data_IF_587175688104
#
_entry.id   IF_587175688104
#
_cell.length_a   1.000
_cell.length_b   1.000
_cell.length_c   1.000
_cell.angle_alpha   90.00
_cell.angle_beta   90.00
_cell.angle_gamma   90.00
#
_symmetry.space_group_name_H-M   'P 1'
#
loop_
_entity.id
_entity.type
_entity.pdbx_description
1 polymer ?
#
# COMPACT_ATOMS: atom_id res chain seq x y z
N UNK A 1 23.54 -2.57 -20.30
CA UNK A 1 21.93 -2.05 -20.03
C UNK A 1 21.92 -0.32 -20.00
N UNK A 2 22.88 0.51 -19.26
CA UNK A 2 22.93 1.77 -19.53
C UNK A 2 23.37 2.49 -20.93
N UNK A 3 24.08 1.79 -21.43
CA UNK A 3 23.93 2.26 -23.49
C UNK A 3 22.87 1.73 -24.35
N UNK A 4 22.09 0.67 -24.15
CA UNK A 4 21.12 0.86 -24.45
C UNK A 4 19.54 1.75 -23.83
N UNK A 5 19.90 2.27 -22.74
CA UNK A 5 18.59 3.31 -22.52
C UNK A 5 19.17 4.56 -23.12
N UNK A 6 20.30 5.10 -23.33
CA UNK A 6 21.08 6.07 -23.59
C UNK A 6 20.72 6.13 -24.95
N UNK A 7 20.73 5.19 -25.76
CA UNK A 7 20.37 4.84 -26.98
C UNK A 7 19.08 5.48 -27.32
N UNK A 8 18.33 4.54 -26.73
CA UNK A 8 16.62 4.73 -27.12
C UNK A 8 16.31 6.33 -26.76
N UNK A 9 16.80 6.62 -25.53
CA UNK A 9 16.35 8.04 -25.39
C UNK A 9 16.82 8.97 -26.31
N UNK A 10 17.86 9.12 -26.43
CA UNK A 10 18.31 9.72 -27.72
C UNK A 10 17.48 9.61 -28.99
N UNK A 11 17.17 8.28 -29.61
CA UNK A 11 16.69 8.09 -30.73
C UNK A 11 14.92 8.47 -30.81
N UNK A 12 14.48 8.49 -29.30
CA UNK A 12 12.73 8.83 -29.36
C UNK A 12 12.81 10.28 -28.87
N UNK A 13 13.90 10.77 -28.25
CA UNK A 13 13.78 12.48 -27.76
C UNK A 13 13.14 12.29 -26.92
N UNK A 14 12.84 11.32 -25.95
CA UNK A 14 12.60 11.49 -24.48
C UNK A 14 13.02 10.08 -22.99
N UNK A 15 13.26 11.08 -21.90
CA UNK A 15 14.15 10.40 -21.10
C UNK A 15 13.49 9.08 -20.56
N UNK A 16 13.76 8.10 -20.83
CA UNK A 16 13.22 6.59 -20.75
C UNK A 16 14.05 6.10 -19.18
N UNK A 17 14.70 6.52 -18.81
CA UNK A 17 15.48 6.31 -17.60
C UNK A 17 14.51 6.10 -16.53
N UNK A 18 13.97 6.99 -15.96
CA UNK A 18 13.16 6.33 -15.09
C UNK A 18 12.17 5.08 -15.41
N UNK A 19 11.60 5.00 -17.09
CA UNK A 19 10.68 3.88 -17.43
C UNK A 19 11.09 2.67 -17.20
N UNK A 20 12.72 2.66 -17.62
CA UNK A 20 13.35 1.54 -17.09
C UNK A 20 13.82 1.02 -15.61
N UNK A 21 13.85 2.47 -14.81
CA UNK A 21 13.93 2.17 -13.28
C UNK A 21 12.92 1.60 -12.67
N UNK A 22 11.35 1.75 -13.08
CA UNK A 22 10.31 1.13 -12.89
C UNK A 22 10.50 -0.15 -13.09
N UNK A 23 10.66 -0.38 -14.56
CA UNK A 23 11.09 -2.25 -14.37
C UNK A 23 12.15 -3.12 -13.48
N UNK A 24 12.74 -2.29 -13.21
CA UNK A 24 13.67 -2.78 -11.75
C UNK A 24 15.14 -3.21 -12.19
N UNK A 25 15.36 -2.26 -13.49
CA UNK A 25 16.69 -2.67 -14.55
C UNK A 25 17.76 -0.90 -13.61
N UNK A 26 18.69 -1.49 -12.95
CA UNK A 26 19.75 -0.76 -12.06
C UNK A 26 20.38 0.29 -13.19
N UNK A 27 20.06 1.08 -13.28
CA UNK A 27 20.62 2.10 -13.93
C UNK A 27 21.67 3.15 -13.43
N UNK A 28 23.18 3.30 -13.72
CA UNK A 28 24.04 4.56 -13.35
C UNK A 28 23.18 6.22 -12.80
N UNK A 29 24.25 6.57 -12.26
CA UNK A 29 23.78 8.03 -12.31
C UNK A 29 24.30 9.40 -13.05
N UNK A 30 25.28 8.13 -14.07
CA UNK A 30 25.65 8.89 -15.28
C UNK A 30 24.44 9.15 -16.19
N UNK A 31 24.05 8.09 -16.53
CA UNK A 31 23.16 7.69 -17.40
C UNK A 31 21.57 8.88 -16.92
N UNK A 32 21.43 8.36 -15.84
CA UNK A 32 20.20 9.49 -15.16
C UNK A 32 20.67 11.20 -15.56
N UNK A 33 21.88 11.36 -15.78
CA UNK A 33 22.53 12.63 -15.52
C UNK A 33 22.89 13.03 -17.04
N UNK A 34 23.08 12.50 -18.12
CA UNK A 34 22.97 12.34 -19.51
C UNK A 34 21.88 12.81 -19.95
N UNK A 35 20.61 11.63 -19.39
CA UNK A 35 19.36 12.21 -20.22
C UNK A 35 18.52 13.52 -19.21
N UNK A 36 18.74 13.55 -18.15
CA UNK A 36 18.50 14.70 -18.04
C UNK A 36 17.83 16.06 -18.60
N UNK A 37 18.58 16.45 -19.88
CA UNK A 37 18.25 17.16 -20.60
C UNK A 37 16.91 17.07 -21.27
N UNK A 38 16.76 15.71 -21.41
CA UNK A 38 15.27 15.27 -22.67
C UNK A 38 13.80 15.49 -21.19
N UNK A 39 12.80 15.52 -22.39
CA UNK A 39 11.52 14.98 -22.06
C UNK A 39 11.65 13.85 -20.88
N UNK A 40 11.17 13.91 -19.70
CA UNK A 40 10.17 12.57 -19.52
C UNK A 40 9.26 11.73 -20.26
N UNK A 41 9.19 10.47 -20.48
CA UNK A 41 8.42 10.28 -20.95
C UNK A 41 6.91 9.97 -20.34
N UNK A 42 5.91 10.59 -20.51
CA UNK A 42 4.68 10.66 -19.81
C UNK A 42 3.30 10.45 -20.39
N UNK A 43 3.53 10.29 -21.74
CA UNK A 43 2.37 9.72 -22.09
C UNK A 43 2.53 8.05 -22.50
N UNK A 44 3.36 7.13 -21.72
CA UNK A 44 3.23 5.69 -22.16
C UNK A 44 2.33 5.35 -22.49
N UNK A 45 1.56 5.02 -23.39
CA UNK A 45 -0.13 4.20 -23.22
C UNK A 45 -0.02 2.78 -23.01
N UNK A 46 1.02 2.29 -22.34
CA UNK A 46 1.66 0.92 -21.91
C UNK A 46 2.14 0.98 -20.33
N UNK A 47 2.08 2.57 -20.13
CA UNK A 47 1.36 2.69 -18.27
C UNK A 47 0.34 2.28 -18.05
N UNK A 48 -0.87 3.04 -18.46
CA UNK A 48 -2.81 2.85 -18.41
C UNK A 48 -2.30 1.29 -18.75
N UNK A 49 -2.21 0.91 -20.07
CA UNK A 49 -2.92 -0.62 -19.55
C UNK A 49 -2.06 -1.90 -18.94
N UNK A 50 -0.78 -1.94 -19.24
CA UNK A 50 0.04 -2.92 -18.39
C UNK A 50 0.73 -2.76 -16.78
N UNK A 51 0.48 -1.44 -16.26
CA UNK A 51 0.85 -0.90 -14.65
C UNK A 51 -0.73 -0.66 -13.75
N UNK A 52 -1.46 -1.89 -13.49
CA UNK A 52 -2.24 -1.39 -12.47
C UNK A 52 -1.24 -1.63 -11.34
N UNK A 53 -0.90 -0.78 -10.67
CA UNK A 53 -0.01 -1.10 -9.47
C UNK A 53 -0.86 -1.22 -8.23
N UNK A 54 -0.60 -2.39 -7.80
CA UNK A 54 -0.95 -2.33 -6.15
C UNK A 54 -0.42 -1.17 -5.32
N UNK A 55 -1.24 -0.85 -4.68
CA UNK A 55 -0.75 -0.02 -3.16
C UNK A 55 0.23 -0.33 -2.19
N UNK A 56 1.10 -0.01 -2.20
CA UNK A 56 2.21 -0.37 -0.71
C UNK A 56 1.43 0.52 0.33
N UNK A 57 1.24 -0.62 1.54
CA UNK A 57 1.18 -0.35 2.83
C UNK A 57 2.24 -1.07 3.77
N UNK A 58 2.39 -0.24 4.46
CA UNK A 58 3.58 -0.29 5.24
C UNK A 58 3.68 -0.18 7.14
N UNK A 59 3.86 -0.55 7.69
CA UNK A 59 3.79 0.39 9.30
C UNK A 59 2.15 -0.13 9.91
N UNK A 60 1.78 -0.97 9.69
CA UNK A 60 0.45 -1.58 10.16
C UNK A 60 0.74 -1.65 11.28
N UNK A 61 -0.06 -0.95 12.41
CA UNK A 61 0.07 -0.88 13.61
C UNK A 61 -1.52 -0.35 14.58
N UNK A 62 -1.35 -1.23 15.82
CA UNK A 62 -2.29 -0.42 16.75
C UNK A 62 -1.66 -0.71 17.99
N UNK A 63 -2.20 0.31 19.27
CA UNK A 63 -1.65 0.36 20.49
C UNK A 63 -2.26 -1.16 21.01
N UNK A 64 -0.79 -1.61 21.82
CA UNK A 64 -1.40 -3.05 22.82
C UNK A 64 -0.67 -2.47 23.89
N UNK A 65 -1.38 -2.16 25.31
CA UNK A 65 -3.15 -2.56 24.79
C UNK A 65 -3.77 -1.40 24.08
N UNK A 66 -4.85 -2.09 23.88
CA UNK A 66 -5.80 -0.62 23.55
C UNK A 66 -6.65 -0.46 24.09
N UNK A 67 -7.91 0.67 23.85
CA UNK A 67 -8.71 0.94 24.49
C UNK A 67 -9.71 0.08 24.78
N UNK A 68 -10.82 -0.14 25.97
CA UNK A 68 -11.82 -1.26 26.42
C UNK A 68 -12.41 -1.78 24.90
N UNK A 69 -12.86 -0.51 24.63
CA UNK A 69 -13.63 -0.97 23.22
C UNK A 69 -13.69 -0.38 22.35
N UNK A 70 -12.74 0.09 21.88
CA UNK A 70 -11.80 0.54 20.51
C UNK A 70 -10.43 0.74 20.71
N UNK A 71 -9.90 0.63 19.67
CA UNK A 71 -8.41 1.13 19.42
C UNK A 71 -8.54 1.82 17.59
N UNK A 72 -6.73 2.40 17.85
CA UNK A 72 -6.75 3.53 16.61
C UNK A 72 -6.05 2.50 15.10
N UNK A 73 -5.97 2.14 14.38
CA UNK A 73 -5.32 1.63 13.15
C UNK A 73 -4.40 2.26 13.00
N UNK A 74 -3.50 2.45 12.47
CA UNK A 74 -2.27 3.59 11.79
C UNK A 74 -1.42 2.39 10.98
N UNK A 75 -1.62 3.34 9.58
CA UNK A 75 -0.95 2.80 8.48
C UNK A 75 0.13 3.83 8.22
N UNK A 76 0.99 3.58 6.92
CA UNK A 76 1.72 4.43 5.94
C UNK A 76 1.14 3.87 4.50
N UNK A 77 0.71 4.56 3.69
CA UNK A 77 0.36 4.11 2.41
C UNK A 77 1.55 5.11 1.52
N UNK A 78 2.66 4.22 1.34
CA UNK A 78 3.95 4.65 0.66
C UNK A 78 3.81 4.84 -1.34
N UNK A 79 2.80 3.58 -1.42
CA UNK A 79 2.58 3.80 -3.10
C UNK A 79 0.86 3.73 -2.63
N UNK A 80 -0.28 4.49 -3.28
CA UNK A 80 -1.07 4.77 -3.56
C UNK A 80 -2.13 3.79 -4.71
N UNK A 81 -1.14 2.98 -5.54
CA UNK A 81 -1.19 2.22 -6.68
C UNK A 81 -2.51 3.07 -7.44
N UNK A 82 -3.08 2.43 -8.88
CA UNK A 82 -4.05 2.77 -9.59
C UNK A 82 -5.51 2.52 -9.27
N UNK A 83 -6.75 3.54 -8.73
CA UNK A 83 -7.35 3.29 -8.33
C UNK A 83 -7.94 2.37 -7.04
N UNK A 84 -7.33 2.45 -6.07
CA UNK A 84 -6.81 1.66 -5.02
C UNK A 84 -7.67 1.85 -4.18
N UNK A 85 -8.86 0.87 -3.39
CA UNK A 85 -9.56 0.90 -2.05
C UNK A 85 -8.74 0.11 -1.49
N UNK A 86 -9.08 0.75 -0.27
CA UNK A 86 -8.59 0.03 1.05
C UNK A 86 -9.90 -0.26 2.21
N UNK A 87 -9.59 -2.07 2.42
CA UNK A 87 -10.45 -2.21 3.73
C UNK A 87 -9.76 -2.99 4.57
N UNK A 88 -9.74 -2.66 6.06
CA UNK A 88 -10.06 -3.01 6.97
C UNK A 88 -10.56 -4.47 7.76
N UNK A 89 -9.90 -5.90 7.41
CA UNK A 89 -10.78 -6.80 8.33
C UNK A 89 -10.55 -6.80 9.51
N UNK A 90 -10.87 -7.57 10.58
CA UNK A 90 -10.81 -7.76 11.91
C UNK A 90 -11.67 -8.49 12.16
N UNK A 91 -10.75 -9.63 13.20
CA UNK A 91 -11.83 -10.27 14.26
C UNK A 91 -10.76 -11.27 15.11
N UNK A 92 -11.44 -11.83 16.32
CA UNK A 92 -10.58 -13.17 17.19
C UNK A 92 -9.70 -13.61 16.78
N UNK A 93 -10.09 -14.15 15.48
CA UNK A 93 -8.93 -15.24 14.46
C UNK A 93 -8.69 -14.22 13.68
N UNK A 94 -7.40 -14.92 13.16
CA UNK A 94 -6.47 -14.07 11.87
C UNK A 94 -7.14 -15.62 11.03
N UNK A 95 -7.83 -14.64 9.94
CA UNK A 95 -8.90 -15.24 8.86
C UNK A 95 -8.08 -15.47 7.51
N UNK A 96 -6.77 -14.84 7.14
CA UNK A 96 -5.76 -14.83 6.61
C UNK A 96 -6.01 -14.07 5.67
N UNK A 97 -5.87 -14.52 4.29
CA UNK A 97 -5.66 -13.27 3.07
C UNK A 97 -7.39 -13.65 1.96
N UNK A 98 -8.33 -13.37 2.79
CA UNK A 98 -9.68 -13.74 2.37
C UNK A 98 -10.53 -12.75 2.97
N UNK A 99 -12.29 -12.47 2.48
CA UNK A 99 -12.98 -11.46 2.73
C UNK A 99 -13.88 -11.99 3.95
N UNK A 100 -14.25 -13.70 3.76
CA UNK A 100 -14.99 -14.19 4.93
C UNK A 100 -14.50 -14.76 6.02
N UNK A 101 -15.67 -14.80 6.99
CA UNK A 101 -14.77 -15.66 8.37
C UNK A 101 -14.37 -14.28 9.75
N UNK A 102 -13.79 -13.26 8.97
CA UNK A 102 -13.77 -12.43 10.03
C UNK A 102 -14.71 -11.55 10.72
N UNK A 103 -14.57 -11.34 11.88
CA UNK A 103 -15.98 -10.39 12.54
C UNK A 103 -16.87 -9.39 12.32
N UNK A 104 -15.62 -8.45 11.57
CA UNK A 104 -16.21 -7.46 10.40
C UNK A 104 -14.95 -6.92 10.02
N UNK A 105 -15.30 -5.66 9.15
CA UNK A 105 -14.89 -5.41 8.09
C UNK A 105 -14.87 -3.31 8.46
N UNK A 106 -13.93 -2.47 8.07
CA UNK A 106 -14.05 -1.03 7.32
C UNK A 106 -14.00 -0.50 6.31
N UNK A 107 -14.03 0.10 5.89
CA UNK A 107 -13.64 0.68 4.46
C UNK A 107 -12.62 1.81 4.71
N UNK A 108 -11.86 2.36 4.74
CA UNK A 108 -10.73 3.05 4.53
C UNK A 108 -10.54 4.12 3.37
N UNK A 109 -11.68 4.00 2.23
CA UNK A 109 -11.68 4.31 0.99
C UNK A 109 -10.65 4.50 0.07
N UNK A 110 -10.47 5.61 -0.47
CA UNK A 110 -9.12 5.56 -1.73
C UNK A 110 -8.13 5.75 -0.91
N UNK A 111 -6.79 4.40 -1.54
CA UNK A 111 -5.85 4.83 -0.95
C UNK A 111 -5.02 6.51 -1.70
N UNK A 112 -4.08 6.95 -0.39
CA UNK A 112 -3.80 8.03 -0.87
C UNK A 112 -2.42 8.26 -0.04
N UNK A 113 -1.14 8.52 -0.36
CA UNK A 113 0.45 8.70 -0.24
C UNK A 113 0.41 9.18 1.04
N UNK A 114 0.82 8.72 2.23
CA UNK A 114 1.40 9.74 3.92
C UNK A 114 1.05 8.36 4.63
N UNK A 115 0.68 9.15 6.41
CA UNK A 115 0.32 8.48 7.12
C UNK A 115 -1.39 8.53 7.52
N UNK A 116 -1.35 7.32 8.10
CA UNK A 116 -3.08 7.64 8.00
C UNK A 116 -3.71 6.91 9.34
N UNK A 117 -5.00 7.10 9.90
CA UNK A 117 -5.11 6.72 11.06
C UNK A 117 -6.78 6.30 11.28
N UNK A 118 -7.38 5.37 11.59
CA UNK A 118 -8.90 5.08 11.47
C UNK A 118 -9.17 4.38 13.23
N UNK A 119 -10.30 5.13 13.65
CA UNK A 119 -10.79 4.68 14.78
C UNK A 119 -11.59 3.46 14.60
N UNK A 120 -11.63 2.10 15.11
CA UNK A 120 -12.07 0.71 15.30
C UNK A 120 -12.63 0.76 16.86
N UNK A 121 -14.43 0.98 16.61
CA UNK A 121 -14.79 0.54 18.30
C UNK A 121 -16.30 -0.25 18.04
N UNK A 122 -16.51 -0.48 19.04
CA UNK A 122 -17.69 -1.74 18.94
C UNK A 122 -16.75 -3.07 19.64
N UNK A 123 -15.53 -2.64 20.01
CA UNK A 123 -14.76 -4.23 20.29
C UNK A 123 -15.20 -4.85 21.69
N UNK A 124 -14.81 -5.88 21.81
CA UNK A 124 -15.13 -6.39 23.15
C UNK A 124 -14.10 -6.26 24.25
N UNK A 125 -14.58 -5.67 25.46
CA UNK A 125 -13.39 -5.44 26.09
C UNK A 125 -12.92 -6.83 26.64
N UNK A 126 -12.14 -6.15 27.74
CA UNK A 126 -11.77 -7.45 29.38
C UNK A 126 -10.24 -8.01 28.49
N UNK A 127 -9.19 -7.55 28.35
CA UNK A 127 -8.12 -8.48 27.41
C UNK A 127 -8.22 -9.43 26.44
N UNK A 128 -9.78 -8.82 25.28
CA UNK A 128 -9.76 -10.09 23.97
C UNK A 128 -8.72 -9.44 22.59
N UNK A 129 -8.10 -10.36 22.36
CA UNK A 129 -7.14 -10.46 21.29
C UNK A 129 -7.73 -10.55 20.22
N UNK A 130 -7.45 -9.39 19.08
CA UNK A 130 -7.78 -9.22 17.81
C UNK A 130 -6.46 -9.31 16.94
N UNK A 131 -7.51 -9.71 15.85
CA UNK A 131 -6.36 -9.77 14.70
C UNK A 131 -6.71 -8.99 13.55
N UNK A 132 -6.07 -8.38 12.70
CA UNK A 132 -6.51 -7.85 11.82
C UNK A 132 -5.80 -7.47 10.44
N UNK A 133 -6.05 -7.08 8.78
CA UNK A 133 -5.69 -6.97 7.81
C UNK A 133 -6.15 -5.97 7.16
N UNK A 134 -5.17 -5.29 6.24
CA UNK A 134 -5.71 -4.86 5.07
C UNK A 134 -5.80 -5.26 3.81
N UNK A 135 -6.89 -5.16 3.37
CA UNK A 135 -7.01 -5.64 1.51
C UNK A 135 -6.91 -4.21 1.14
N UNK A 136 -6.08 -4.35 0.00
CA UNK A 136 -6.04 -3.17 -0.98
C UNK A 136 -6.65 -3.90 -2.42
N UNK A 137 -7.02 -3.19 -3.24
CA UNK A 137 -8.24 -3.54 -4.19
C UNK A 137 -8.52 -2.64 -5.33
N UNK A 138 -8.26 -3.24 -6.29
CA UNK A 138 -8.35 -2.43 -7.55
C UNK A 138 -8.87 -3.68 -8.52
N UNK A 139 -8.56 -3.04 -10.17
CA UNK A 139 -9.55 -3.30 -11.15
C UNK A 139 -9.14 -4.77 -11.29
N UNK A 140 -7.23 -4.51 -10.93
CA UNK A 140 -6.79 -6.23 -11.59
C UNK A 140 -6.60 -6.92 -10.39
N UNK A 141 -7.10 -6.85 -9.06
CA UNK A 141 -7.11 -7.53 -8.02
C UNK A 141 -7.43 -7.23 -6.35
N UNK A 142 -6.55 -8.12 -5.96
CA UNK A 142 -6.75 -7.57 -4.23
C UNK A 142 -5.19 -7.72 -3.75
N UNK A 143 -4.61 -7.52 -3.01
CA UNK A 143 -3.46 -7.90 -2.20
C UNK A 143 -3.74 -7.34 -0.60
N UNK A 144 -2.84 -8.48 0.30
CA UNK A 144 -3.30 -7.89 1.65
C UNK A 144 -2.05 -7.85 2.39
N UNK A 145 -2.26 -7.15 3.31
CA UNK A 145 -1.28 -6.41 4.13
C UNK A 145 -1.39 -6.82 5.62
N UNK A 146 -0.30 -7.30 6.58
CA UNK A 146 -0.41 -7.68 7.62
C UNK A 146 -0.03 -9.08 8.11
N UNK A 147 -0.43 -10.00 9.34
CA UNK A 147 -1.25 -9.53 10.05
C UNK A 147 -1.14 -8.38 11.05
N UNK A 148 -1.80 -7.65 11.92
CA UNK A 148 -1.35 -7.04 12.98
C UNK A 148 -2.23 -7.74 14.16
N UNK A 149 -1.83 -7.99 15.62
CA UNK A 149 -2.98 -8.06 16.69
C UNK A 149 -2.52 -7.52 17.81
N UNK A 150 -3.88 -7.01 18.23
CA UNK A 150 -3.46 -6.35 19.52
C UNK A 150 -4.83 -6.93 20.78
N UNK A 151 -4.74 -6.50 21.58
CA UNK A 151 -5.48 -6.95 23.03
C UNK A 151 -6.35 -5.33 23.45
N UNK A 152 -7.31 -5.45 23.92
CA UNK A 152 -8.65 -4.68 24.51
C UNK A 152 -7.78 -4.69 25.78
N UNK A 153 -8.05 -3.32 26.41
CA UNK A 153 -7.65 -3.20 27.50
C UNK A 153 -9.03 -3.88 28.77
N UNK A 154 -9.27 -3.64 30.00
CA UNK A 154 -9.86 -3.55 30.98
C UNK A 154 -10.78 -2.40 30.80
N UNK A 155 -12.14 -2.50 31.46
CA UNK A 155 -12.98 -0.98 31.78
C UNK A 155 -12.36 -0.64 32.78
N UNK A 156 -11.85 0.27 33.03
CA UNK A 156 -11.64 1.31 33.99
C UNK A 156 -10.19 0.61 35.05
N UNK A 157 -9.45 1.30 35.18
CA UNK A 157 -8.10 1.72 36.34
C UNK A 157 -8.69 3.34 36.78
#
# INVERSE_FOLDING_TARGET
FNAWVLHLSNATGYNLAPYHAAWGFPLTRDTHESLAHLPVWVDDPLREEFFVYDAIIRNISSPDPSGATSTTISWETYDNGTNTNLTFYYGMADMGNQTSGWSDSIGFGGASVGNHSQTVSGLTCCGTTYHGRIQATNEEGSVWFGPISWSTDYLGD
#
